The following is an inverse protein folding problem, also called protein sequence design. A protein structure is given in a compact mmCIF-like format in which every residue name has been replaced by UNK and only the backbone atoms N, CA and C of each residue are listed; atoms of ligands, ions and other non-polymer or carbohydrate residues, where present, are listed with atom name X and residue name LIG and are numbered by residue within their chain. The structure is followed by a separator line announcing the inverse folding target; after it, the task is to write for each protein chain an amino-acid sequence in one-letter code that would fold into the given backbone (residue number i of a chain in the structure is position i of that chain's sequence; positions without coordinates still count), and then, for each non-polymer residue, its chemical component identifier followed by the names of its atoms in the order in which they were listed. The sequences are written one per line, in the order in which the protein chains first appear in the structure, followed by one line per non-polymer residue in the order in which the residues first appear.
data_IF_793189476444
#
_entry.id   IF_793189476444
#
_cell.length_a   1.000
_cell.length_b   1.000
_cell.length_c   1.000
_cell.angle_alpha   90.00
_cell.angle_beta   90.00
_cell.angle_gamma   90.00
#
_symmetry.space_group_name_H-M   'P 1'
#
loop_
_entity.id
_entity.type
_entity.pdbx_description
1 polymer ?
#
# COMPACT_ATOMS: atom_id res chain seq x y z
N UNK A 1 11.57 -10.04 18.70
CA UNK A 1 9.91 -10.32 18.96
C UNK A 1 9.36 -8.67 18.82
N UNK A 2 8.29 -8.58 17.49
CA UNK A 2 8.09 -7.40 17.32
C UNK A 2 6.26 -7.82 17.36
N UNK A 3 6.17 -7.28 18.86
CA UNK A 3 5.31 -7.61 19.33
C UNK A 3 4.10 -6.44 18.92
N UNK A 4 3.96 -6.23 17.64
CA UNK A 4 3.03 -5.05 17.07
C UNK A 4 1.62 -5.89 16.64
N UNK A 5 1.12 -6.25 18.14
CA UNK A 5 -0.33 -6.56 18.35
C UNK A 5 -1.33 -5.18 17.54
N UNK A 6 -0.98 -5.11 16.31
CA UNK A 6 -1.80 -3.56 15.45
C UNK A 6 -3.07 -4.03 14.68
N UNK A 7 -3.86 -4.48 15.77
CA UNK A 7 -5.15 -4.89 15.29
C UNK A 7 -5.79 -4.06 13.73
N UNK A 8 -5.23 -4.77 12.55
CA UNK A 8 -6.25 -4.19 11.35
C UNK A 8 -7.58 -4.73 11.42
N UNK A 9 -8.07 -3.58 11.30
CA UNK A 9 -9.53 -3.50 10.53
C UNK A 9 -9.85 -3.26 9.01
N UNK A 10 -11.09 -3.78 8.90
CA UNK A 10 -11.67 -3.85 7.37
C UNK A 10 -11.31 -2.66 6.52
N UNK A 11 -11.11 -1.62 7.52
CA UNK A 11 -10.95 -0.06 5.92
C UNK A 11 -9.09 -0.35 6.11
N UNK A 12 -8.34 -0.81 7.06
CA UNK A 12 -6.73 -1.20 6.80
C UNK A 12 -6.49 -1.78 6.02
N UNK A 13 -7.51 -3.25 6.02
CA UNK A 13 -7.35 -4.36 4.90
C UNK A 13 -8.06 -3.75 3.77
N UNK A 14 -9.28 -3.29 3.25
CA UNK A 14 -8.85 -2.20 2.14
C UNK A 14 -8.64 -1.39 1.27
N UNK A 15 -7.40 -0.85 2.54
CA UNK A 15 -6.51 0.15 2.17
C UNK A 15 -5.27 -0.20 1.57
N UNK A 16 -4.73 -1.24 2.20
CA UNK A 16 -3.44 -2.44 1.96
C UNK A 16 -4.12 -3.27 0.37
N UNK A 17 -4.95 -3.74 -0.05
CA UNK A 17 -5.61 -4.44 -0.93
C UNK A 17 -5.62 -3.06 -2.16
N UNK A 18 -6.25 -2.21 -2.12
CA UNK A 18 -6.16 -1.18 -2.87
C UNK A 18 -4.58 -0.76 -3.40
N UNK A 19 -3.60 -0.93 -2.13
CA UNK A 19 -2.45 -0.29 -2.73
C UNK A 19 -1.24 -1.22 -3.14
N UNK A 20 -2.15 -2.79 -3.41
CA UNK A 20 -1.11 -3.71 -3.77
C UNK A 20 -1.50 -4.11 -4.52
N UNK A 21 -2.75 -3.45 -5.38
CA UNK A 21 -3.12 -3.38 -7.09
C UNK A 21 -2.21 -2.13 -7.67
N UNK A 22 -2.99 -0.93 -6.62
CA UNK A 22 -1.81 0.24 -7.66
C UNK A 22 -1.63 1.10 -6.36
N UNK A 23 -0.50 1.01 -6.84
CA UNK A 23 0.20 2.05 -5.02
C UNK A 23 0.17 2.92 -5.76
N UNK A 24 0.55 3.53 -6.73
CA UNK A 24 0.56 4.60 -7.13
C UNK A 24 -0.49 5.52 -7.13
N UNK A 25 -1.84 5.26 -7.33
CA UNK A 25 -3.13 6.24 -6.82
C UNK A 25 -3.36 7.28 -5.85
N UNK A 26 -3.51 8.20 -6.25
CA UNK A 26 -3.73 9.08 -5.67
C UNK A 26 -4.29 9.18 -4.26
N UNK A 27 -3.68 9.56 -3.29
CA UNK A 27 -4.60 9.38 -1.58
C UNK A 27 -6.12 9.93 -1.92
N UNK A 28 -6.56 10.89 -2.76
CA UNK A 28 -7.94 10.66 -2.68
C UNK A 28 -8.75 10.05 -3.49
N UNK A 29 -8.41 9.56 -4.84
CA UNK A 29 -8.89 8.50 -5.21
C UNK A 29 -8.37 7.40 -4.27
N UNK A 30 -7.85 6.60 -3.92
CA UNK A 30 -7.77 5.88 -2.34
C UNK A 30 -8.89 5.32 -1.49
N UNK A 31 -9.04 7.49 -1.03
CA UNK A 31 -10.00 7.26 0.15
C UNK A 31 -11.51 7.09 -0.71
N UNK A 32 -11.49 7.60 -1.82
CA UNK A 32 -13.33 7.13 -2.33
C UNK A 32 -13.10 6.13 -2.84
N UNK A 33 -12.44 5.06 -3.13
CA UNK A 33 -12.19 3.69 -3.66
C UNK A 33 -12.64 2.67 -2.20
N UNK A 34 -12.06 3.04 -0.86
CA UNK A 34 -12.09 2.21 0.60
C UNK A 34 -13.71 3.34 1.37
N UNK A 35 -13.74 4.03 0.48
CA UNK A 35 -15.41 4.70 1.22
C UNK A 35 -14.90 5.32 2.87
N UNK A 36 -13.56 6.66 2.49
CA UNK A 36 -13.21 7.24 3.78
C UNK A 36 -13.18 8.52 3.03
N UNK A 37 -12.86 9.55 4.29
CA UNK A 37 -12.74 10.74 4.10
C UNK A 37 -11.39 10.99 3.68
N UNK A 38 -10.62 11.92 3.10
CA UNK A 38 -9.17 11.99 2.65
C UNK A 38 -8.15 12.14 4.22
N UNK A 39 -8.53 13.00 4.85
CA UNK A 39 -8.17 12.84 6.73
C UNK A 39 -8.11 11.77 7.23
N UNK A 40 -9.26 10.42 7.01
CA UNK A 40 -9.18 9.39 7.59
C UNK A 40 -8.07 8.66 6.88
N UNK A 41 -8.09 8.70 5.77
CA UNK A 41 -7.40 7.57 5.35
C UNK A 41 -5.99 8.05 5.14
N UNK A 42 -5.31 8.83 5.70
CA UNK A 42 -3.88 9.66 5.60
C UNK A 42 -3.41 9.23 7.28
N UNK A 43 -4.38 9.06 8.19
CA UNK A 43 -4.22 9.47 9.37
C UNK A 43 -3.79 7.71 9.46
N UNK A 44 -4.49 6.32 9.09
CA UNK A 44 -4.83 5.06 8.85
C UNK A 44 -3.24 5.01 8.02
N UNK A 45 -2.94 5.35 6.84
CA UNK A 45 -1.58 5.22 5.99
C UNK A 45 -0.34 5.24 6.69
N UNK A 46 -0.24 7.04 7.33
CA UNK A 46 0.75 6.93 8.06
C UNK A 46 0.89 5.91 9.56
N UNK A 47 -0.28 5.01 10.25
CA UNK A 47 0.16 4.26 11.28
C UNK A 47 0.13 2.82 10.26
N UNK A 48 0.21 2.85 9.71
CA UNK A 48 0.31 1.60 8.85
C UNK A 48 1.85 1.77 8.56
N UNK A 49 2.38 2.75 8.08
CA UNK A 49 3.93 2.83 7.66
C UNK A 49 4.41 3.04 8.95
N UNK A 50 4.36 3.71 9.84
CA UNK A 50 5.21 3.75 11.30
C UNK A 50 4.81 2.60 12.11
N UNK A 51 4.31 1.64 11.80
CA UNK A 51 4.27 0.56 12.46
C UNK A 51 5.18 -0.72 11.84
N UNK A 52 5.49 -0.31 10.53
CA UNK A 52 6.27 -1.01 9.54
C UNK A 52 5.52 -2.00 9.03
N UNK A 53 3.87 -1.63 8.77
CA UNK A 53 3.58 -2.87 8.02
C UNK A 53 3.86 -2.91 6.50
N UNK A 54 3.89 -0.98 6.46
CA UNK A 54 3.66 -0.76 4.43
C UNK A 54 5.13 -0.84 4.60
N UNK A 55 6.24 -1.52 4.24
CA UNK A 55 7.51 -1.45 3.97
C UNK A 55 8.26 -0.40 3.26
N UNK A 56 7.42 -0.28 2.14
CA UNK A 56 7.64 0.37 0.76
C UNK A 56 6.68 0.24 -0.15
N UNK A 57 6.67 0.72 -1.75
CA UNK A 57 6.06 0.39 -2.47
C UNK A 57 7.53 0.31 -3.70
N UNK A 58 6.94 -0.76 -5.02
CA UNK A 58 8.14 -1.08 -5.86
C UNK A 58 7.49 -0.25 -6.99
N UNK A 59 8.14 -0.64 -8.32
CA UNK A 59 8.28 -0.33 -9.49
C UNK A 59 8.20 -1.60 -10.25
N UNK A 60 7.35 -2.24 -10.98
CA UNK A 60 7.24 -3.20 -11.60
C UNK A 60 8.28 -3.20 -13.08
N UNK A 61 9.11 -3.66 -13.72
CA UNK A 61 9.85 -3.34 -14.97
C UNK A 61 9.63 -4.22 -15.49
N UNK A 62 9.32 -4.25 -16.99
CA UNK A 62 9.44 -5.12 -18.11
C UNK A 62 11.01 -5.33 -18.17
N UNK A 63 11.23 -6.40 -17.71
CA UNK A 63 12.65 -6.98 -18.03
C UNK A 63 13.06 -7.44 -19.91
N UNK A 64 12.46 -7.36 -20.34
CA UNK A 64 12.86 -7.50 -21.73
C UNK A 64 12.56 -6.52 -22.80
N UNK A 65 12.06 -5.02 -22.07
CA UNK A 65 11.96 -4.23 -22.65
C UNK A 65 13.35 -3.25 -21.99
N UNK A 66 13.95 -3.53 -21.24
CA UNK A 66 15.44 -3.02 -20.20
C UNK A 66 16.66 -3.82 -21.04
N UNK A 67 16.29 -4.98 -21.84
CA UNK A 67 17.59 -5.51 -22.48
C UNK A 67 17.93 -6.80 -21.40
N UNK A 68 17.21 -7.20 -20.52
CA UNK A 68 17.46 -8.03 -19.43
C UNK A 68 16.71 -9.21 -20.07
N UNK A 69 16.66 -10.56 -20.48
CA UNK A 69 15.54 -11.29 -21.14
C UNK A 69 15.79 -12.93 -20.09
N UNK A 70 16.83 -12.64 -19.37
CA UNK A 70 16.99 -13.81 -18.64
C UNK A 70 16.61 -13.49 -17.33
N UNK A 71 15.66 -14.73 -16.65
CA UNK A 71 15.29 -14.43 -15.32
C UNK A 71 15.61 -15.60 -14.57
N UNK A 72 16.57 -15.95 -13.74
CA UNK A 72 16.51 -17.38 -13.07
C UNK A 72 15.94 -17.55 -11.87
#
# INVERSE_FOLDING_TARGET
MNDNDLKLDDFDRKILNALQRDAAQPQRALAEAVGLSQNACWRRLNRLQSAGIIKGHTIRLDATELGLPLTV
#
